data_IF_192053484926
#
_entry.id   IF_192053484926
#
_cell.length_a   1.000
_cell.length_b   1.000
_cell.length_c   1.000
_cell.angle_alpha   90.00
_cell.angle_beta   90.00
_cell.angle_gamma   90.00
#
_symmetry.space_group_name_H-M   'P 1'
#
loop_
_entity.id
_entity.type
_entity.pdbx_description
1 polymer ?
#
# COMPACT_ATOMS: atom_id res chain seq x y z
N UNK A 1 46.68 -1.67 21.47
CA UNK A 1 44.88 -1.47 19.82
C UNK A 1 43.39 -2.39 20.80
N UNK A 2 42.88 -1.64 20.10
CA UNK A 2 41.56 -2.37 20.61
C UNK A 2 41.06 -3.81 19.86
N UNK A 3 41.08 -4.74 21.01
CA UNK A 3 40.43 -6.16 20.11
C UNK A 3 39.66 -6.25 19.47
N UNK A 4 38.64 -5.44 19.19
CA UNK A 4 37.71 -5.27 18.69
C UNK A 4 37.31 -4.00 17.40
N UNK A 5 37.58 -4.43 16.37
CA UNK A 5 37.30 -3.67 14.89
C UNK A 5 35.83 -2.16 15.46
N UNK A 6 36.42 -0.74 15.55
CA UNK A 6 35.11 -0.02 15.01
C UNK A 6 34.46 0.69 14.03
N UNK A 7 35.19 0.24 12.85
CA UNK A 7 34.48 -0.01 11.51
C UNK A 7 35.14 -0.87 10.97
N UNK A 8 33.64 -1.43 10.33
CA UNK A 8 34.20 -2.75 9.51
C UNK A 8 32.93 -2.18 8.25
N UNK A 9 33.73 -2.39 6.62
CA UNK A 9 32.53 -2.30 5.77
C UNK A 9 32.93 -2.96 4.48
N UNK A 10 31.82 -3.49 3.66
CA UNK A 10 32.76 -4.09 2.23
C UNK A 10 33.19 -3.26 1.19
N UNK A 11 33.99 -3.21 0.86
CA UNK A 11 34.35 -2.51 0.12
C UNK A 11 33.73 -2.66 -2.01
N UNK A 12 32.94 -3.58 -1.97
CA UNK A 12 31.99 -3.96 -2.94
C UNK A 12 30.33 -3.10 -2.75
N UNK A 13 30.19 -3.04 -1.79
CA UNK A 13 28.84 -2.97 -1.15
C UNK A 13 28.99 -1.60 -0.09
N UNK A 14 28.74 -0.12 -0.30
CA UNK A 14 29.35 0.54 0.27
C UNK A 14 28.16 1.65 0.76
N UNK A 15 27.69 1.96 1.62
CA UNK A 15 26.50 2.62 2.39
C UNK A 15 26.94 3.93 2.01
N UNK A 16 26.29 5.13 1.92
CA UNK A 16 26.68 6.55 1.95
C UNK A 16 27.20 6.95 3.24
N UNK A 17 26.35 6.43 4.42
CA UNK A 17 26.70 6.40 5.74
C UNK A 17 28.32 6.14 6.05
N UNK A 18 29.01 4.98 5.57
CA UNK A 18 30.09 4.23 5.73
C UNK A 18 31.01 5.46 4.88
N UNK A 19 30.45 6.02 3.92
CA UNK A 19 31.90 7.31 3.01
C UNK A 19 31.84 7.99 3.87
N UNK A 20 30.69 8.65 4.11
CA UNK A 20 30.74 10.01 5.28
C UNK A 20 31.73 9.68 6.38
N UNK A 21 31.68 8.59 7.23
CA UNK A 21 32.84 8.12 7.81
C UNK A 21 33.83 8.13 7.12
N UNK A 22 34.21 6.92 6.44
CA UNK A 22 35.45 7.03 5.88
C UNK A 22 36.51 8.36 4.96
N UNK A 23 35.60 9.36 5.03
CA UNK A 23 36.25 11.00 4.51
C UNK A 23 36.80 11.92 5.34
N UNK A 24 36.41 11.19 6.60
CA UNK A 24 36.46 11.61 7.94
C UNK A 24 38.17 11.07 8.38
N UNK A 25 38.69 10.33 7.74
CA UNK A 25 40.03 9.62 7.98
C UNK A 25 40.92 10.33 6.94
N UNK A 26 40.61 11.10 5.63
CA UNK A 26 41.15 11.80 4.94
C UNK A 26 42.33 12.92 5.69
N UNK A 27 43.63 13.15 4.96
CA UNK A 27 44.49 13.50 5.45
C UNK A 27 43.87 15.09 5.68
N UNK A 28 43.31 15.62 4.92
CA UNK A 28 42.58 16.91 5.45
C UNK A 28 41.64 17.24 6.39
N UNK A 29 41.49 16.39 6.98
CA UNK A 29 39.92 16.70 7.95
C UNK A 29 40.44 15.57 8.89
N UNK A 30 41.59 14.77 9.37
CA UNK A 30 42.07 14.06 10.32
C UNK A 30 42.29 15.13 11.40
N UNK A 31 41.49 14.14 12.73
CA UNK A 31 41.50 15.08 13.97
C UNK A 31 41.62 13.90 15.24
N UNK A 32 42.72 13.51 15.77
CA UNK A 32 42.68 12.03 16.34
C UNK A 32 42.04 12.19 17.79
N UNK A 33 41.48 13.07 18.16
CA UNK A 33 40.88 13.41 19.27
C UNK A 33 39.07 13.14 18.90
N UNK A 34 38.77 13.59 18.13
CA UNK A 34 37.27 14.20 17.00
C UNK A 34 37.19 11.86 16.52
N UNK A 35 38.79 11.51 15.87
CA UNK A 35 38.54 10.23 15.58
C UNK A 35 38.09 9.16 16.87
N UNK A 36 38.80 9.25 18.09
CA UNK A 36 39.06 7.97 19.17
C UNK A 36 37.57 8.50 19.54
N UNK A 37 37.13 9.58 20.03
CA UNK A 37 36.03 9.73 20.27
C UNK A 37 34.36 8.98 19.27
N UNK A 38 34.52 9.12 18.33
CA UNK A 38 33.77 8.29 17.46
C UNK A 38 33.64 7.21 17.27
N UNK A 39 35.11 6.51 17.24
CA UNK A 39 35.70 5.60 17.32
C UNK A 39 34.56 4.58 18.41
N UNK A 40 34.67 5.31 19.54
CA UNK A 40 34.17 4.92 21.09
C UNK A 40 32.60 4.72 20.67
N UNK A 41 31.96 5.83 20.12
CA UNK A 41 30.60 5.76 20.21
C UNK A 41 30.18 4.81 19.19
N UNK A 42 30.83 4.76 17.69
CA UNK A 42 30.51 3.82 17.02
C UNK A 42 30.34 2.12 17.47
N UNK A 43 31.59 2.12 18.34
CA UNK A 43 31.93 0.79 18.59
C UNK A 43 30.48 0.14 19.53
N UNK A 44 30.07 1.20 20.72
CA UNK A 44 28.97 0.81 20.86
C UNK A 44 27.38 1.08 20.58
N UNK A 45 27.32 1.65 19.82
CA UNK A 45 26.33 2.06 18.55
C UNK A 45 26.26 0.56 17.75
N UNK A 46 27.27 -0.20 17.32
CA UNK A 46 26.88 -1.14 16.61
C UNK A 46 26.51 -2.35 17.32
N UNK A 47 27.27 -2.64 18.76
CA UNK A 47 27.10 -3.41 19.82
C UNK A 47 25.82 -3.18 20.24
N UNK A 48 24.85 -2.18 20.21
CA UNK A 48 23.56 -2.02 20.92
C UNK A 48 22.89 -2.35 19.40
N UNK A 49 23.24 -2.29 18.27
CA UNK A 49 22.18 -2.06 17.01
C UNK A 49 22.58 -4.18 17.07
N UNK A 50 23.52 -4.67 17.58
CA UNK A 50 23.64 -6.28 17.48
C UNK A 50 22.57 -6.80 18.43
N UNK A 51 22.32 -5.84 19.71
CA UNK A 51 21.64 -6.27 21.05
C UNK A 51 20.27 -6.24 20.09
N UNK A 52 19.28 -4.99 19.74
CA UNK A 52 19.06 -5.09 18.96
C UNK A 52 18.04 -5.93 18.11
N UNK A 53 18.49 -6.18 17.52
CA UNK A 53 18.46 -7.49 16.50
C UNK A 53 18.54 -8.63 16.77
N UNK A 54 18.99 -8.58 18.20
CA UNK A 54 18.67 -10.43 19.21
C UNK A 54 17.15 -9.91 19.53
N UNK A 55 16.79 -8.81 20.52
CA UNK A 55 15.84 -8.58 21.11
C UNK A 55 14.55 -8.49 20.40
N UNK A 56 15.18 -8.48 19.13
CA UNK A 56 13.74 -8.39 17.57
C UNK A 56 13.31 -9.95 17.03
N UNK A 57 14.31 -10.51 17.41
CA UNK A 57 14.19 -11.87 16.92
C UNK A 57 13.79 -12.58 17.67
N UNK A 58 13.87 -12.42 19.40
CA UNK A 58 14.11 -13.32 20.39
C UNK A 58 13.88 -12.11 22.07
N UNK A 59 12.56 -11.82 21.93
CA UNK A 59 12.71 -10.84 23.07
C UNK A 59 12.92 -11.57 24.06
N UNK A 60 13.77 -11.01 24.97
CA UNK A 60 14.16 -11.33 26.53
C UNK A 60 12.88 -10.95 27.35
N UNK A 61 13.09 -11.35 28.76
CA UNK A 61 11.74 -11.33 29.47
C UNK A 61 11.71 -9.48 30.16
N UNK A 62 12.83 -9.22 30.19
CA UNK A 62 13.10 -7.57 30.53
C UNK A 62 12.53 -6.75 28.99
N UNK A 63 12.70 -7.41 28.08
CA UNK A 63 12.43 -6.35 26.61
C UNK A 63 10.93 -6.38 27.06
N UNK A 64 10.26 -7.38 27.15
CA UNK A 64 9.01 -7.86 26.70
C UNK A 64 8.14 -7.42 28.30
N UNK A 65 8.58 -7.54 29.48
CA UNK A 65 8.44 -6.81 30.64
C UNK A 65 7.83 -5.26 30.38
N UNK A 66 9.06 -4.14 29.93
CA UNK A 66 9.08 -2.89 29.50
C UNK A 66 8.21 -2.68 28.94
N UNK A 67 7.60 -3.27 27.80
CA UNK A 67 6.13 -3.32 26.88
C UNK A 67 4.65 -3.56 27.79
N UNK A 68 5.00 -4.51 28.60
CA UNK A 68 3.69 -4.79 28.85
C UNK A 68 3.30 -3.83 30.40
N UNK A 69 4.65 -3.72 31.28
CA UNK A 69 3.86 -2.63 32.04
C UNK A 69 3.76 -1.24 31.67
N UNK A 70 3.69 -0.91 30.40
CA UNK A 70 3.43 0.48 30.05
C UNK A 70 1.80 -0.02 29.43
N UNK A 71 1.52 -1.30 29.07
CA UNK A 71 0.34 -1.11 28.17
C UNK A 71 -1.07 -1.79 29.09
N UNK A 72 -0.17 -2.73 30.05
CA UNK A 72 -1.24 -3.34 30.84
C UNK A 72 -1.52 -3.00 32.51
N UNK A 73 -2.18 -2.53 32.91
CA UNK A 73 -2.48 -1.99 34.22
C UNK A 73 -2.91 -3.11 35.19
N UNK A 74 -3.15 -4.32 34.82
CA UNK A 74 -2.68 -5.34 36.05
C UNK A 74 -1.25 -6.23 36.18
N UNK A 75 -1.55 -6.95 37.41
CA UNK A 75 -0.09 -7.22 37.81
C UNK A 75 0.49 -8.07 36.95
N UNK A 76 1.40 -8.33 36.91
CA UNK A 76 3.02 -9.06 35.15
C UNK A 76 2.66 -10.33 36.44
N UNK A 77 1.73 -11.43 36.11
CA UNK A 77 1.66 -12.97 36.01
C UNK A 77 2.85 -13.59 35.16
N UNK A 78 3.40 -14.88 35.06
CA UNK A 78 3.96 -15.70 33.88
C UNK A 78 2.84 -15.67 33.15
N UNK A 79 1.63 -15.90 33.25
CA UNK A 79 0.72 -16.24 31.85
C UNK A 79 0.67 -15.05 31.26
N UNK A 80 0.56 -13.43 31.68
CA UNK A 80 0.14 -12.70 30.69
C UNK A 80 1.44 -11.98 30.35
N UNK A 81 3.08 -12.38 30.94
CA UNK A 81 4.11 -12.20 30.20
C UNK A 81 4.50 -13.56 29.35
N UNK A 82 4.24 -14.75 29.10
CA UNK A 82 3.73 -14.98 27.67
C UNK A 82 2.95 -14.76 26.87
N UNK A 83 1.87 -14.54 27.26
CA UNK A 83 0.73 -13.56 26.32
C UNK A 83 1.90 -12.38 25.62
N UNK A 84 2.05 -11.71 26.28
CA UNK A 84 2.37 -10.38 25.47
C UNK A 84 4.04 -11.26 24.98
N UNK A 85 4.53 -11.58 25.32
CA UNK A 85 5.97 -12.00 24.62
C UNK A 85 5.60 -13.00 23.01
N UNK A 86 4.71 -12.95 22.78
CA UNK A 86 3.57 -13.34 21.42
C UNK A 86 3.30 -12.47 20.37
N UNK A 87 2.41 -11.50 21.67
CA UNK A 87 2.73 -10.34 20.94
C UNK A 87 3.56 -8.65 20.57
N UNK A 88 4.49 -8.77 21.42
CA UNK A 88 5.93 -8.36 21.59
C UNK A 88 6.11 -9.06 20.06
N UNK A 89 6.60 -10.07 19.87
CA UNK A 89 6.99 -10.80 18.99
C UNK A 89 6.55 -10.58 17.45
N UNK A 90 5.04 -10.54 17.80
CA UNK A 90 4.31 -10.27 16.80
C UNK A 90 4.29 -8.75 15.83
N UNK A 91 4.32 -7.96 16.64
CA UNK A 91 4.35 -6.33 16.72
C UNK A 91 6.02 -5.96 16.30
N UNK A 92 6.79 -6.48 16.43
CA UNK A 92 8.28 -6.19 15.96
C UNK A 92 8.24 -6.94 14.15
N UNK A 93 7.33 -8.00 14.07
CA UNK A 93 7.67 -8.49 12.97
C UNK A 93 6.91 -7.51 11.87
N UNK A 94 5.88 -7.34 12.41
CA UNK A 94 4.79 -6.35 11.61
C UNK A 94 5.53 -4.71 11.41
N UNK A 95 6.31 -4.56 12.53
CA UNK A 95 6.61 -3.29 11.76
C UNK A 95 7.90 -3.37 10.91
N UNK A 96 8.97 -4.40 11.08
CA UNK A 96 10.14 -4.75 10.33
C UNK A 96 9.03 -4.72 8.84
N UNK A 97 8.04 -5.47 8.64
CA UNK A 97 7.52 -6.11 7.61
C UNK A 97 6.99 -4.38 6.76
N UNK A 98 6.00 -3.53 7.69
CA UNK A 98 6.34 -2.24 7.14
C UNK A 98 7.16 -1.03 6.75
N UNK A 99 8.55 -1.15 7.81
CA UNK A 99 9.76 -0.07 7.44
C UNK A 99 9.89 -1.05 6.12
N UNK A 100 10.33 -2.39 5.83
CA UNK A 100 10.75 -2.77 4.10
C UNK A 100 9.88 -2.07 3.18
N UNK A 101 8.71 -2.53 3.20
CA UNK A 101 7.74 -2.34 2.76
C UNK A 101 7.63 -0.51 2.49
N UNK A 102 7.60 0.33 3.11
CA UNK A 102 8.17 1.33 3.07
C UNK A 102 9.49 1.84 2.45
N UNK A 103 9.71 1.10 2.24
CA UNK A 103 11.59 1.32 1.58
C UNK A 103 11.33 0.93 0.28
N UNK A 104 10.70 0.12 0.07
CA UNK A 104 10.56 -0.16 -1.15
C UNK A 104 9.27 0.31 -2.01
N UNK A 105 8.29 0.70 -1.28
CA UNK A 105 7.29 2.05 -1.74
C UNK A 105 8.47 3.36 -2.09
N UNK A 106 9.27 4.07 -0.82
CA UNK A 106 9.89 4.96 -1.09
C UNK A 106 11.18 5.00 -2.25
N UNK A 107 11.41 3.83 -2.65
CA UNK A 107 12.35 3.52 -3.89
C UNK A 107 11.64 3.43 -4.82
N UNK A 108 10.45 3.10 -4.94
CA UNK A 108 10.06 3.08 -6.67
C UNK A 108 9.07 4.52 -6.61
N UNK A 109 8.62 5.19 -5.57
CA UNK A 109 8.35 6.90 -5.49
C UNK A 109 9.10 7.51 -6.15
N UNK A 110 10.49 7.05 -6.02
CA UNK A 110 11.75 8.57 -6.57
C UNK A 110 11.84 7.98 -8.07
N UNK A 111 11.72 7.19 -8.70
CA UNK A 111 10.80 7.29 -9.77
C UNK A 111 9.89 7.57 -10.44
N UNK A 112 9.11 8.04 -9.48
CA UNK A 112 7.60 8.22 -10.28
C UNK A 112 7.30 10.20 -9.73
N UNK A 113 8.20 10.45 -8.91
CA UNK A 113 8.40 11.81 -8.70
C UNK A 113 9.18 13.23 -9.52
N UNK A 114 10.14 12.46 -10.65
CA UNK A 114 10.35 13.36 -11.98
C UNK A 114 9.02 13.75 -12.49
N UNK A 115 7.91 13.18 -12.29
CA UNK A 115 6.65 13.32 -13.40
C UNK A 115 5.79 14.26 -12.32
N UNK A 116 5.89 14.35 -10.93
CA UNK A 116 4.72 14.54 -10.14
C UNK A 116 4.97 15.97 -8.99
N UNK A 117 5.71 16.93 -9.83
CA UNK A 117 5.30 18.60 -9.40
C UNK A 117 4.50 19.07 -9.89
N UNK A 118 3.24 18.59 -9.57
CA UNK A 118 1.68 19.86 -9.63
C UNK A 118 0.93 18.95 -8.68
N UNK A 119 0.27 18.81 -7.52
CA UNK A 119 -0.48 19.35 -7.14
C UNK A 119 -0.50 19.18 -5.11
N UNK A 120 -0.54 20.15 -4.31
CA UNK A 120 -0.73 19.86 -2.73
C UNK A 120 -1.60 20.50 -2.80
N UNK A 121 -3.05 19.52 -2.75
CA UNK A 121 -3.95 19.82 -2.11
C UNK A 121 -4.33 18.76 -1.16
N UNK A 122 -4.66 18.69 0.41
CA UNK A 122 -5.66 17.37 1.08
C UNK A 122 -6.49 16.51 0.26
N UNK A 123 -6.42 15.35 0.00
CA UNK A 123 -7.91 14.75 -0.12
C UNK A 123 -8.01 13.12 0.28
N UNK A 124 -9.04 12.68 0.40
CA UNK A 124 -8.75 11.80 1.20
C UNK A 124 -8.66 10.26 0.43
N UNK A 125 -7.96 9.18 1.61
CA UNK A 125 -7.82 8.11 1.52
C UNK A 125 -8.42 7.66 0.23
N UNK A 126 -7.72 6.87 -0.78
CA UNK A 126 -8.67 6.13 -2.38
C UNK A 126 -9.26 5.21 -1.23
N UNK A 127 -10.54 4.88 -0.83
CA UNK A 127 -10.86 4.07 -0.42
C UNK A 127 -11.96 2.77 -1.95
N UNK A 128 -11.24 3.02 -2.92
CA UNK A 128 -12.05 2.78 -4.12
C UNK A 128 -11.07 2.04 -4.95
N UNK A 129 -10.83 0.69 -4.00
CA UNK A 129 -10.37 -1.00 -5.33
C UNK A 129 -11.04 -1.88 -5.47
N UNK A 130 -10.54 -0.97 -7.11
CA UNK A 130 -10.92 -2.19 -8.10
C UNK A 130 -11.45 -3.43 -7.79
N UNK A 131 -12.22 -4.37 -7.58
CA UNK A 131 -12.13 -5.58 -7.38
C UNK A 131 -12.24 -6.28 -8.46
N UNK A 132 -11.96 -7.72 -8.61
CA UNK A 132 -11.84 -8.63 -9.56
C UNK A 132 -13.36 -9.03 -10.18
N UNK A 133 -14.40 -8.71 -9.08
CA UNK A 133 -15.78 -8.77 -9.70
C UNK A 133 -16.24 -7.75 -10.16
N UNK A 134 -16.18 -6.28 -9.88
CA UNK A 134 -16.07 -4.90 -11.22
C UNK A 134 -15.73 -5.48 -12.17
N UNK A 135 -14.02 -5.87 -12.54
CA UNK A 135 -14.03 -6.03 -13.47
C UNK A 135 -14.56 -7.14 -14.45
N UNK A 136 -14.23 -8.31 -13.82
CA UNK A 136 -15.16 -9.34 -14.57
C UNK A 136 -16.84 -8.58 -14.78
N UNK A 137 -17.59 -8.32 -14.31
CA UNK A 137 -18.59 -7.38 -14.76
C UNK A 137 -18.38 -6.41 -16.03
N UNK A 138 -17.49 -5.58 -15.99
CA UNK A 138 -16.56 -4.98 -16.71
C UNK A 138 -16.66 -5.37 -18.30
N UNK A 139 -15.93 -6.98 -18.31
CA UNK A 139 -15.93 -7.93 -19.46
C UNK A 139 -16.87 -8.34 -19.96
N UNK A 140 -18.19 -8.31 -19.11
CA UNK A 140 -19.31 -8.97 -19.70
C UNK A 140 -19.74 -8.05 -20.27
N UNK A 141 -20.38 -6.68 -19.94
CA UNK A 141 -20.45 -5.44 -20.48
C UNK A 141 -19.97 -5.35 -21.65
N UNK A 142 -18.74 -5.37 -21.50
CA UNK A 142 -17.86 -4.38 -22.98
C UNK A 142 -18.11 -5.88 -23.82
N UNK A 143 -18.09 -7.23 -23.62
CA UNK A 143 -17.99 -8.44 -24.50
C UNK A 143 -19.79 -8.22 -25.65
N UNK A 144 -20.87 -7.86 -24.68
CA UNK A 144 -22.30 -7.29 -25.04
C UNK A 144 -22.52 -6.28 -26.10
N UNK A 145 -21.71 -5.05 -25.69
CA UNK A 145 -21.72 -4.06 -25.64
C UNK A 145 -20.71 -3.71 -27.26
N UNK A 146 -20.07 -4.81 -27.50
CA UNK A 146 -19.05 -4.85 -28.34
C UNK A 146 -19.89 -4.91 -30.36
N UNK A 147 -20.58 -5.27 -29.94
CA UNK A 147 -21.94 -5.41 -31.18
C UNK A 147 -22.11 -4.30 -31.73
N UNK A 148 -22.06 -3.08 -31.20
CA UNK A 148 -22.37 -1.60 -31.45
C UNK A 148 -21.11 -0.58 -31.59
N UNK A 149 -20.09 -0.72 -30.56
CA UNK A 149 -18.95 -0.15 -30.67
C UNK A 149 -17.96 -0.68 -30.41
N UNK A 150 -16.60 -0.24 -30.72
CA UNK A 150 -15.97 -0.49 -30.22
C UNK A 150 -15.25 -0.71 -28.97
N UNK A 151 -14.21 -1.28 -28.31
CA UNK A 151 -13.43 -1.26 -26.76
C UNK A 151 -12.95 0.32 -26.35
N UNK A 152 -12.31 0.84 -27.63
CA UNK A 152 -11.79 1.70 -27.20
C UNK A 152 -12.40 2.91 -26.55
N UNK A 153 -13.67 2.68 -26.93
CA UNK A 153 -14.80 3.71 -26.56
C UNK A 153 -15.45 3.48 -25.22
N UNK A 154 -14.89 2.17 -24.49
CA UNK A 154 -15.48 1.98 -23.63
C UNK A 154 -14.88 1.66 -22.92
N UNK A 155 -15.34 3.09 -21.57
CA UNK A 155 -14.35 3.16 -20.24
C UNK A 155 -15.09 2.80 -19.32
N UNK A 156 -14.15 2.32 -18.18
CA UNK A 156 -14.87 2.33 -16.92
C UNK A 156 -14.14 3.54 -15.87
N UNK A 157 -15.23 3.57 -14.95
CA UNK A 157 -14.63 4.48 -13.81
C UNK A 157 -15.44 4.49 -12.77
N UNK A 158 -14.09 3.83 -11.53
CA UNK A 158 -14.36 3.30 -10.25
C UNK A 158 -15.07 4.65 -9.42
N UNK A 159 -15.96 4.72 -8.77
CA UNK A 159 -16.51 5.23 -7.69
C UNK A 159 -16.84 5.08 -6.61
N UNK A 160 -16.43 5.17 -5.28
CA UNK A 160 -17.15 4.55 -3.73
C UNK A 160 -18.11 3.96 -3.81
N UNK A 161 -19.14 4.54 -4.83
CA UNK A 161 -20.83 4.26 -4.48
C UNK A 161 -21.00 3.14 -5.66
N UNK A 162 -20.45 3.05 -6.81
CA UNK A 162 -20.42 2.02 -7.91
C UNK A 162 -19.39 1.74 -9.03
N UNK A 163 -19.29 0.99 -9.67
CA UNK A 163 -18.17 0.65 -10.98
C UNK A 163 -18.96 1.22 -11.64
N UNK A 164 -19.10 2.59 -12.48
CA UNK A 164 -19.07 2.97 -13.33
C UNK A 164 -18.77 2.37 -14.91
N UNK A 165 -19.46 2.42 -16.34
CA UNK A 165 -19.30 2.07 -17.48
C UNK A 165 -19.73 2.76 -18.30
N UNK A 166 -18.92 3.59 -19.21
CA UNK A 166 -19.27 4.81 -19.91
C UNK A 166 -19.02 4.56 -21.44
N UNK A 167 -19.56 4.88 -22.13
CA UNK A 167 -18.88 5.49 -23.27
C UNK A 167 -18.77 7.04 -23.98
N UNK A 168 -17.11 6.48 -24.47
CA UNK A 168 -16.69 7.89 -24.70
C UNK A 168 -15.50 8.65 -24.07
N UNK A 169 -15.51 7.19 -22.38
CA UNK A 169 -15.15 8.17 -21.34
C UNK A 169 -15.59 9.26 -20.68
N UNK A 170 -17.43 9.73 -20.78
CA UNK A 170 -17.33 10.52 -20.83
C UNK A 170 -18.94 10.68 -19.80
N UNK A 171 -18.91 10.87 -19.06
CA UNK A 171 -19.86 11.18 -17.86
C UNK A 171 -21.46 11.44 -17.90
N UNK A 172 -21.76 11.63 -19.11
CA UNK A 172 -23.13 12.31 -19.94
C UNK A 172 -23.52 11.19 -20.71
N UNK A 173 -22.63 10.17 -21.22
CA UNK A 173 -22.69 8.97 -22.19
C UNK A 173 -22.41 7.84 -20.95
N UNK A 174 -23.44 7.68 -19.58
CA UNK A 174 -23.28 6.39 -18.88
C UNK A 174 -23.84 5.22 -19.45
N UNK A 175 -23.50 3.51 -20.05
CA UNK A 175 -24.05 2.61 -19.93
C UNK A 175 -24.56 1.59 -19.35
N UNK A 176 -24.28 1.87 -17.87
CA UNK A 176 -24.13 1.46 -16.39
C UNK A 176 -23.53 1.81 -15.64
N UNK A 177 -24.31 1.04 -14.50
CA UNK A 177 -23.32 1.44 -12.99
C UNK A 177 -23.23 0.28 -12.71
N UNK A 178 -22.26 -0.63 -12.00
CA UNK A 178 -22.29 -1.66 -11.15
C UNK A 178 -22.61 -1.57 -10.13
N UNK A 179 -23.25 -1.99 -8.70
CA UNK A 179 -23.12 -1.47 -7.87
C UNK A 179 -22.97 -3.30 -6.98
N UNK A 180 -21.98 -3.32 -6.91
CA UNK A 180 -21.65 -4.76 -6.15
C UNK A 180 -20.81 -4.70 -4.59
N UNK A 181 -20.68 -3.29 -3.88
CA UNK A 181 -20.12 -3.07 -2.71
C UNK A 181 -20.52 -3.23 -1.34
N UNK A 182 -22.09 -3.76 -1.45
CA UNK A 182 -22.93 -4.11 -0.65
C UNK A 182 -23.86 -5.77 -0.69
N UNK A 183 -24.66 -6.23 0.01
CA UNK A 183 -24.99 -7.41 0.72
C UNK A 183 -26.07 -7.83 -0.72
N UNK A 184 -26.71 -6.59 -1.33
CA UNK A 184 -27.46 -7.31 -2.62
C UNK A 184 -26.36 -6.56 -4.18
N UNK A 185 -26.64 -6.97 -4.63
CA UNK A 185 -25.74 -6.73 -5.88
C UNK A 185 -26.99 -6.11 -6.64
N UNK A 186 -26.63 -5.20 -7.94
CA UNK A 186 -27.50 -4.61 -8.19
C UNK A 186 -26.64 -3.97 -9.83
N UNK A 187 -27.32 -4.08 -11.02
CA UNK A 187 -27.37 -3.18 -12.36
C UNK A 187 -28.07 -1.62 -12.24
N UNK A 188 -27.10 -0.62 -12.58
CA UNK A 188 -28.05 0.89 -13.05
C UNK A 188 -28.18 0.51 -14.57
N UNK A 189 -29.06 0.94 -14.87
CA UNK A 189 -29.46 0.86 -16.59
C UNK A 189 -29.98 1.94 -16.72
N UNK A 190 -29.61 2.74 -17.75
CA UNK A 190 -30.30 4.01 -18.34
C UNK A 190 -31.35 4.33 -19.53
N UNK A 191 -32.01 4.94 -19.26
CA UNK A 191 -33.22 5.04 -20.37
C UNK A 191 -33.05 6.35 -21.37
N UNK A 192 -33.86 6.90 -22.19
CA UNK A 192 -33.54 7.81 -23.20
C UNK A 192 -33.43 9.38 -22.61
N UNK A 193 -34.28 9.27 -21.08
CA UNK A 193 -34.06 10.27 -20.43
C UNK A 193 -32.92 10.28 -19.71
N UNK A 194 -32.01 9.70 -19.19
CA UNK A 194 -30.76 9.06 -18.39
C UNK A 194 -31.45 9.13 -17.15
N UNK A 195 -32.55 8.34 -17.14
CA UNK A 195 -32.79 8.24 -15.44
C UNK A 195 -32.37 6.64 -15.25
N UNK A 196 -31.41 6.68 -14.21
CA UNK A 196 -31.28 5.15 -13.75
C UNK A 196 -32.38 4.71 -12.95
N UNK A 197 -32.28 3.05 -13.72
CA UNK A 197 -33.55 2.17 -12.77
C UNK A 197 -32.38 1.18 -12.67
N UNK A 198 -32.39 0.67 -11.11
CA UNK A 198 -31.43 -0.37 -10.64
C UNK A 198 -32.26 -2.00 -10.61
N UNK A 199 -31.94 -2.89 -10.91
CA UNK A 199 -32.42 -4.22 -11.31
C UNK A 199 -31.20 -5.18 -10.56
N UNK A 200 -31.37 -5.90 -9.52
CA UNK A 200 -31.40 -6.87 -8.77
C UNK A 200 -30.42 -7.67 -9.20
N UNK A 201 -29.24 -8.39 -8.96
CA UNK A 201 -28.26 -9.30 -9.19
C UNK A 201 -28.35 -10.23 -8.72
N UNK A 202 -28.21 -11.62 -8.84
CA UNK A 202 -28.33 -12.91 -7.84
C UNK A 202 -26.58 -13.10 -8.22
N UNK A 203 -26.22 -13.55 -9.51
CA UNK A 203 -24.48 -13.36 -9.74
C UNK A 203 -24.57 -11.97 -11.06
N UNK A 204 -23.04 -12.13 -11.29
CA UNK A 204 -22.57 -11.46 -12.69
C UNK A 204 -22.91 -11.73 -13.81
N UNK A 205 -23.08 -13.20 -14.09
CA UNK A 205 -23.62 -13.36 -15.12
C UNK A 205 -24.94 -12.55 -15.39
N UNK A 206 -25.85 -12.23 -14.48
CA UNK A 206 -27.47 -11.90 -14.78
C UNK A 206 -27.19 -10.53 -15.58
N UNK A 207 -26.50 -10.09 -15.64
CA UNK A 207 -25.98 -8.74 -16.50
C UNK A 207 -26.40 -9.21 -18.34
N UNK A 208 -26.07 -10.55 -18.49
CA UNK A 208 -27.02 -11.14 -19.75
C UNK A 208 -28.13 -10.99 -20.11
N UNK A 209 -28.64 -11.03 -18.98
CA UNK A 209 -30.55 -10.48 -18.76
C UNK A 209 -30.75 -9.65 -19.31
N UNK A 210 -30.10 -8.48 -19.15
CA UNK A 210 -30.10 -6.85 -19.67
C UNK A 210 -29.39 -6.31 -20.48
N UNK A 211 -29.18 -7.89 -21.77
CA UNK A 211 -28.66 -7.30 -23.33
C UNK A 211 -28.94 -6.17 -23.87
N UNK A 212 -30.30 -6.31 -24.25
CA UNK A 212 -31.48 -5.51 -25.10
C UNK A 212 -31.57 -4.05 -24.45
N UNK A 213 -31.19 -3.74 -23.35
CA UNK A 213 -31.09 -2.21 -22.61
C UNK A 213 -29.72 -1.76 -22.37
N UNK A 214 -28.65 -2.69 -22.71
CA UNK A 214 -27.46 -2.20 -22.88
C UNK A 214 -27.29 -2.03 -24.25
N UNK A 215 -27.71 -2.44 -25.03
CA UNK A 215 -27.31 -1.84 -26.66
C UNK A 215 -28.65 -1.15 -26.95
N UNK A 216 -29.35 -0.67 -25.86
CA UNK A 216 -30.39 0.32 -26.30
C UNK A 216 -30.17 1.56 -26.25
N UNK A 217 -29.16 1.44 -24.94
CA UNK A 217 -28.84 2.81 -24.24
C UNK A 217 -27.59 3.40 -25.31
N UNK A 218 -26.69 2.44 -25.90
CA UNK A 218 -25.63 2.95 -26.85
C UNK A 218 -26.29 3.94 -28.14
N UNK A 219 -27.73 3.06 -28.32
CA UNK A 219 -28.03 4.07 -29.42
C UNK A 219 -28.72 5.20 -29.68
N UNK A 220 -29.00 5.42 -27.69
CA UNK A 220 -29.54 6.75 -27.37
C UNK A 220 -28.39 8.22 -27.56
N UNK A 221 -27.03 7.17 -27.60
CA UNK A 221 -25.84 8.28 -28.00
C UNK A 221 -24.76 8.33 -29.29
N UNK A 222 -25.67 7.33 -30.04
CA UNK A 222 -24.73 7.15 -31.39
C UNK A 222 -25.84 7.90 -32.26
N UNK A 223 -26.98 8.84 -31.89
CA UNK A 223 -27.60 9.64 -32.63
C UNK A 223 -27.35 10.88 -33.27
#
# INVERSE_FOLDING_TARGET
>A
MDEKPFLEFNITSLKDSTINEISKFHKSNFDVDKIVSNASSLKYTKEIKKLLIQEFETPSKEFIRLFTNQVYSGRLTENVTAQFSELVKKAVNQLISERVNDRLTSALTKETEQQAEENQEEEPESKIVTTEEELEGYRIVTAIVRRKVTTDRIAHRDTQSYFGILLDDNNRKPICRLHLNGGNKYIGLFDENKNETRELLESIDDIYNYEDQLLKTIDYYEK
#
